data_IF_535548322561
#
_entry.id   IF_535548322561
#
_cell.length_a   1.000
_cell.length_b   1.000
_cell.length_c   1.000
_cell.angle_alpha   90.00
_cell.angle_beta   90.00
_cell.angle_gamma   90.00
#
_symmetry.space_group_name_H-M   'P 1'
#
loop_
_entity.id
_entity.type
_entity.pdbx_description
1 polymer ?
#
# COMPACT_ATOMS: atom_id res chain seq x y z
N UNK A 1 -16.66 -5.51 -9.68
CA UNK A 1 -15.94 -4.93 -8.54
C UNK A 1 -16.52 -3.29 -8.64
N UNK A 2 -16.60 -2.54 -7.42
CA UNK A 2 -16.92 -0.89 -7.56
C UNK A 2 -15.36 -0.48 -8.30
N UNK A 3 -15.75 0.19 -8.90
CA UNK A 3 -14.25 1.22 -9.80
C UNK A 3 -13.85 2.19 -8.85
N UNK A 4 -13.09 1.77 -8.50
CA UNK A 4 -12.18 2.84 -7.71
C UNK A 4 -11.33 4.12 -8.71
N UNK A 5 -11.35 5.41 -8.40
CA UNK A 5 -10.90 6.47 -9.20
C UNK A 5 -9.45 6.25 -8.96
N UNK A 6 -8.62 6.50 -9.82
CA UNK A 6 -7.03 6.17 -10.06
C UNK A 6 -6.49 7.41 -9.24
N UNK A 7 -6.71 8.44 -8.57
CA UNK A 7 -6.56 9.41 -7.42
C UNK A 7 -6.49 9.03 -6.25
N UNK A 8 -7.54 7.87 -6.31
CA UNK A 8 -8.02 7.15 -4.58
C UNK A 8 -7.18 6.26 -4.58
N UNK A 9 -6.73 5.34 -5.56
CA UNK A 9 -6.02 4.16 -5.55
C UNK A 9 -4.90 5.03 -5.27
N UNK A 10 -4.01 6.05 -5.77
CA UNK A 10 -2.87 6.18 -5.43
C UNK A 10 -2.65 6.51 -3.98
N UNK A 11 -3.97 7.26 -2.96
CA UNK A 11 -3.91 7.68 -2.03
C UNK A 11 -4.25 6.21 -0.63
N UNK A 12 -4.83 5.29 -1.13
CA UNK A 12 -4.78 4.00 -0.39
C UNK A 12 -3.49 3.43 -0.62
N UNK A 13 -2.68 3.12 -1.60
CA UNK A 13 -1.51 2.70 -1.85
C UNK A 13 -0.50 3.30 -1.02
N UNK A 14 -0.37 4.70 -0.77
CA UNK A 14 0.32 5.19 -0.17
C UNK A 14 -0.41 5.29 1.14
N UNK A 15 -0.83 4.99 1.82
CA UNK A 15 -1.71 5.00 3.20
C UNK A 15 -1.17 3.51 3.81
N UNK A 16 -1.28 2.74 2.58
CA UNK A 16 -0.62 1.51 3.37
C UNK A 16 0.95 1.10 3.40
N UNK A 17 1.45 1.52 2.49
CA UNK A 17 2.88 1.83 2.53
C UNK A 17 3.14 2.83 3.76
N UNK A 18 3.21 3.47 4.06
CA UNK A 18 3.12 4.22 5.37
C UNK A 18 2.99 3.36 6.63
N UNK A 19 2.02 2.81 6.63
CA UNK A 19 1.45 1.79 7.81
C UNK A 19 2.33 0.78 7.92
N UNK A 20 3.07 0.18 6.68
CA UNK A 20 4.01 -0.84 6.30
C UNK A 20 5.13 -0.85 6.99
N UNK A 21 5.39 0.57 6.80
CA UNK A 21 6.68 1.21 7.06
C UNK A 21 6.74 1.47 9.05
N UNK A 22 5.66 2.01 8.96
CA UNK A 22 5.43 2.42 10.67
C UNK A 22 5.32 1.10 11.49
N UNK A 23 4.76 0.37 11.23
CA UNK A 23 4.83 -1.43 11.56
C UNK A 23 5.95 -1.93 11.66
N UNK A 24 6.96 -1.94 10.56
CA UNK A 24 8.33 -2.43 10.28
C UNK A 24 9.29 -1.13 11.24
N UNK A 25 8.63 -0.45 11.57
CA UNK A 25 9.69 0.32 11.84
C UNK A 25 9.47 0.61 13.97
N UNK A 26 8.61 0.02 14.19
CA UNK A 26 8.58 -0.28 15.52
C UNK A 26 10.08 -0.83 16.45
N UNK A 27 10.56 -0.27 17.45
CA UNK A 27 11.12 -0.85 18.20
C UNK A 27 10.43 -2.51 18.75
N UNK A 28 11.52 -3.66 19.24
CA UNK A 28 11.13 -4.73 19.48
C UNK A 28 9.87 -4.62 20.92
N UNK A 29 10.55 -3.49 21.86
CA UNK A 29 9.96 -3.88 22.88
C UNK A 29 8.35 -2.77 22.96
N UNK A 30 8.05 -2.34 21.52
CA UNK A 30 6.86 -1.17 21.32
C UNK A 30 5.61 -2.67 20.71
N UNK A 31 6.67 -3.61 20.29
CA UNK A 31 5.85 -4.51 19.36
C UNK A 31 4.32 -5.07 20.21
N UNK A 32 3.16 -5.12 19.88
CA UNK A 32 2.31 -5.76 20.51
C UNK A 32 1.75 -6.88 19.92
N UNK A 33 1.41 -8.30 20.94
CA UNK A 33 0.25 -9.15 20.06
C UNK A 33 -0.19 -8.73 18.97
N UNK A 34 -0.38 -8.97 17.78
CA UNK A 34 -1.54 -8.79 16.23
C UNK A 34 -0.47 -7.74 15.76
N UNK A 35 0.77 -6.92 16.36
CA UNK A 35 1.45 -6.04 15.25
C UNK A 35 2.29 -6.92 13.43
N UNK A 36 1.87 -8.54 13.86
CA UNK A 36 2.46 -9.23 12.88
C UNK A 36 1.90 -9.90 11.89
N UNK A 37 0.57 -9.90 12.77
CA UNK A 37 -0.92 -10.10 11.66
C UNK A 37 -1.21 -9.23 11.06
N UNK A 38 -1.06 -8.00 11.58
CA UNK A 38 -1.46 -6.69 10.81
C UNK A 38 -0.52 -6.35 10.02
N UNK A 39 0.62 -6.38 9.82
CA UNK A 39 1.39 -6.29 9.27
C UNK A 39 1.46 -7.33 7.98
N UNK A 40 1.08 -8.55 8.06
CA UNK A 40 1.10 -9.29 6.94
C UNK A 40 -0.61 -8.84 5.81
N UNK A 41 -1.58 -8.55 7.00
CA UNK A 41 -2.60 -8.62 6.70
C UNK A 41 -2.50 -6.79 5.13
N UNK A 42 -1.36 -5.85 6.37
CA UNK A 42 -0.97 -4.65 5.24
C UNK A 42 -0.50 -5.07 3.58
N UNK A 43 0.75 -6.30 3.83
CA UNK A 43 1.22 -6.46 3.04
C UNK A 43 0.80 -7.31 1.30
N UNK A 44 -0.75 -7.96 2.20
CA UNK A 44 -1.19 -8.60 1.39
C UNK A 44 -2.12 -7.64 0.80
N UNK A 45 -3.07 -6.80 1.42
CA UNK A 45 -3.03 -5.77 0.96
C UNK A 45 -2.69 -4.58 -0.12
N UNK A 46 -1.28 -4.89 0.03
CA UNK A 46 0.10 -3.90 -0.52
C UNK A 46 0.01 -4.40 -1.90
N UNK A 47 -0.03 -6.09 -2.46
CA UNK A 47 -0.13 -6.75 -3.19
C UNK A 47 -1.46 -6.55 -4.17
N UNK A 48 -2.48 -6.60 -3.48
CA UNK A 48 -4.09 -6.61 -4.33
C UNK A 48 -4.09 -5.08 -4.74
N UNK A 49 -3.48 -3.41 -4.09
CA UNK A 49 -3.70 -2.56 -4.55
C UNK A 49 -2.58 -2.49 -5.88
N UNK A 50 -1.48 -2.89 -5.73
CA UNK A 50 -0.36 -3.03 -7.04
C UNK A 50 -1.29 -3.46 -8.20
N UNK A 51 -1.53 -4.63 -8.02
CA UNK A 51 -2.46 -5.50 -9.44
C UNK A 51 -3.34 -4.61 -10.01
N UNK A 52 -4.37 -3.56 -9.38
CA UNK A 52 -5.52 -3.08 -9.04
C UNK A 52 -4.62 -1.27 -9.59
N UNK A 53 -3.39 -1.07 -9.17
CA UNK A 53 -2.85 -0.27 -9.84
C UNK A 53 -2.60 -0.22 -11.27
N UNK A 54 -1.74 -1.30 -11.67
CA UNK A 54 -1.18 -1.68 -13.28
C UNK A 54 -2.84 -1.79 -14.15
N UNK A 55 -3.59 -2.30 -13.25
CA UNK A 55 -5.16 -2.48 -14.28
C UNK A 55 -5.10 -0.58 -14.66
N UNK A 56 -5.55 -0.04 -13.50
CA UNK A 56 -5.74 1.21 -13.82
C UNK A 56 -4.87 2.22 -14.49
N UNK A 57 -3.53 2.26 -14.32
CA UNK A 57 -2.74 2.98 -15.74
C UNK A 57 -2.62 2.66 -16.74
N UNK A 58 -3.38 1.21 -17.66
CA UNK A 58 -3.98 1.00 -18.83
C UNK A 58 -4.73 1.86 -19.21
N UNK A 59 -6.04 2.28 -18.16
CA UNK A 59 -7.15 3.06 -18.58
C UNK A 59 -6.68 5.04 -18.01
N UNK A 60 -5.99 5.05 -17.22
CA UNK A 60 -5.53 6.75 -16.88
C UNK A 60 -4.08 7.08 -17.40
N UNK A 61 -4.04 7.72 -17.76
CA UNK A 61 -2.72 8.24 -18.89
C UNK A 61 -1.77 9.26 -17.47
N UNK A 62 -2.37 9.43 -16.68
CA UNK A 62 -1.96 10.73 -16.21
C UNK A 62 -1.71 10.26 -14.26
N UNK A 63 -1.15 9.03 -14.31
CA UNK A 63 -1.07 8.07 -12.87
C UNK A 63 0.46 7.99 -12.96
N UNK A 64 0.79 8.51 -11.67
CA UNK A 64 2.61 8.59 -11.21
C UNK A 64 3.23 6.99 -11.55
N UNK A 65 4.38 6.83 -11.46
CA UNK A 65 5.02 5.46 -11.39
C UNK A 65 4.90 4.60 -10.45
N UNK A 66 4.37 3.40 -10.11
CA UNK A 66 4.13 2.66 -8.68
C UNK A 66 5.30 2.75 -7.75
N UNK A 67 6.67 2.84 -8.36
CA UNK A 67 8.05 3.21 -7.57
C UNK A 67 7.96 4.72 -6.85
N UNK A 68 6.84 5.37 -7.20
CA UNK A 68 7.40 7.22 -6.65
C UNK A 68 5.98 6.80 -5.90
N UNK A 69 5.44 6.09 -5.49
CA UNK A 69 4.25 5.47 -4.59
C UNK A 69 5.05 5.47 -3.45
N UNK A 70 5.54 4.38 -3.40
CA UNK A 70 6.08 3.18 -2.28
C UNK A 70 7.13 3.26 -1.87
N UNK A 71 7.80 3.22 -0.61
CA UNK A 71 9.02 3.65 -0.17
C UNK A 71 10.11 2.77 -0.34
N UNK A 72 10.28 2.02 -1.25
CA UNK A 72 11.48 0.80 -1.44
C UNK A 72 12.58 1.13 -0.28
N UNK A 73 12.45 -0.11 0.43
CA UNK A 73 13.62 -0.18 1.14
C UNK A 73 14.47 -1.73 0.91
#
# INVERSE_FOLDING_TARGET
>A
MPEVKGKTLVMAIQAVDAEIQRLRALPDEAVVPGDEILLVDFEAAAEDLEEAYAEATRTYSNLPPYSQLVRRR
#
